data_IF_968339520617
#
_entry.id   IF_968339520617
#
_cell.length_a   1.000
_cell.length_b   1.000
_cell.length_c   1.000
_cell.angle_alpha   90.00
_cell.angle_beta   90.00
_cell.angle_gamma   90.00
#
_symmetry.space_group_name_H-M   'P 1'
#
loop_
_entity.id
_entity.type
_entity.pdbx_description
1 polymer ?
#
# COMPACT_ATOMS: atom_id res chain seq x y z
N UNK A 1 31.55 20.78 13.76
CA UNK A 1 30.30 19.54 13.73
C UNK A 1 29.43 20.92 12.86
N UNK A 2 29.32 20.43 11.63
CA UNK A 2 28.43 20.71 10.72
C UNK A 2 26.83 20.30 10.90
N UNK A 3 25.92 21.04 11.70
CA UNK A 3 24.90 20.49 11.79
C UNK A 3 24.04 20.23 10.62
N UNK A 4 23.62 19.27 10.83
CA UNK A 4 22.90 18.40 9.63
C UNK A 4 21.20 19.06 9.94
N UNK A 5 21.55 20.49 9.05
CA UNK A 5 19.97 21.19 8.73
C UNK A 5 19.00 19.77 8.71
N UNK A 6 18.10 19.78 9.98
CA UNK A 6 16.88 18.96 10.27
C UNK A 6 15.80 19.50 9.27
N UNK A 7 15.42 17.96 8.29
CA UNK A 7 14.09 18.77 7.17
C UNK A 7 13.23 19.00 7.88
N UNK A 8 12.27 19.66 7.04
CA UNK A 8 10.92 19.85 8.06
C UNK A 8 9.88 19.17 7.83
N UNK A 9 9.17 19.00 8.46
CA UNK A 9 7.74 18.12 8.19
C UNK A 9 7.33 17.71 6.25
N UNK A 10 7.34 18.82 6.26
CA UNK A 10 7.15 18.98 4.45
C UNK A 10 8.22 19.02 3.27
N UNK A 11 8.92 18.45 4.13
CA UNK A 11 10.23 18.32 2.96
C UNK A 11 10.36 16.82 3.33
N UNK A 12 10.21 15.96 4.98
CA UNK A 12 9.82 14.66 4.70
C UNK A 12 8.60 13.88 4.55
N UNK A 13 8.00 14.28 4.61
CA UNK A 13 6.34 13.98 3.46
C UNK A 13 6.91 13.82 2.35
N UNK A 14 7.48 15.16 1.27
CA UNK A 14 7.79 15.12 -0.17
C UNK A 14 8.56 13.93 0.00
N UNK A 15 9.63 13.80 0.88
CA UNK A 15 10.45 12.59 0.26
C UNK A 15 9.91 11.19 0.36
N UNK A 16 9.69 10.86 1.26
CA UNK A 16 9.31 10.25 1.57
C UNK A 16 7.72 9.69 0.72
N UNK A 17 6.82 10.33 0.13
CA UNK A 17 6.02 10.16 -0.82
C UNK A 17 6.74 9.75 -2.18
N UNK A 18 7.35 10.41 -2.50
CA UNK A 18 8.95 10.27 -3.83
C UNK A 18 9.57 8.56 -3.98
N UNK A 19 9.88 8.37 -2.74
CA UNK A 19 10.33 7.23 -2.26
C UNK A 19 9.15 6.16 -2.25
N UNK A 20 8.37 6.33 -1.71
CA UNK A 20 7.04 5.36 -1.54
C UNK A 20 6.39 5.17 -3.27
N UNK A 21 6.54 6.00 -3.75
CA UNK A 21 5.53 6.29 -5.23
C UNK A 21 6.22 5.60 -6.25
N UNK A 22 8.10 6.27 -6.49
CA UNK A 22 9.02 5.12 -6.91
C UNK A 22 9.06 3.66 -6.36
N UNK A 23 8.82 3.27 -5.36
CA UNK A 23 8.94 2.29 -5.40
C UNK A 23 7.89 1.25 -5.59
N UNK A 24 6.65 1.63 -5.45
CA UNK A 24 5.34 1.27 -5.94
C UNK A 24 5.05 0.97 -6.72
N UNK A 25 5.72 2.11 -8.21
CA UNK A 25 5.06 1.80 -9.27
C UNK A 25 6.21 0.51 -9.99
N UNK A 26 7.10 0.50 -9.75
CA UNK A 26 8.55 -0.77 -9.43
C UNK A 26 7.81 -2.03 -9.17
N UNK A 27 7.38 -2.26 -7.97
CA UNK A 27 6.45 -3.36 -7.56
C UNK A 27 5.40 -3.44 -8.55
N UNK A 28 4.37 -2.80 -8.73
CA UNK A 28 3.16 -2.59 -9.55
C UNK A 28 3.39 -2.74 -11.64
N UNK A 29 4.84 -3.29 -11.58
CA UNK A 29 4.89 -3.32 -13.00
C UNK A 29 4.88 -4.63 -13.39
N UNK A 30 3.90 -4.25 -14.90
CA UNK A 30 3.60 -6.02 -15.46
C UNK A 30 5.04 -7.06 -15.06
N UNK A 31 5.77 -6.52 -15.27
CA UNK A 31 6.68 -7.50 -15.04
C UNK A 31 7.53 -7.84 -14.03
N UNK A 32 7.14 -6.71 -12.74
CA UNK A 32 7.33 -7.56 -11.16
C UNK A 32 6.19 -8.57 -11.39
N UNK A 33 5.26 -8.41 -11.17
CA UNK A 33 4.01 -8.85 -10.91
C UNK A 33 3.68 -10.25 -11.80
N UNK A 34 3.97 -10.62 -12.70
CA UNK A 34 3.35 -12.11 -13.73
C UNK A 34 4.98 -12.63 -14.38
N UNK A 35 5.98 -12.00 -13.93
CA UNK A 35 7.35 -12.33 -14.34
C UNK A 35 7.40 -12.36 -15.71
N UNK A 36 6.98 -12.90 -16.70
CA UNK A 36 7.15 -13.27 -18.21
C UNK A 36 5.97 -12.67 -18.72
N UNK A 37 5.65 -12.44 -19.98
CA UNK A 37 4.67 -11.64 -20.68
C UNK A 37 3.21 -12.18 -19.96
N UNK A 38 2.46 -10.78 -19.50
CA UNK A 38 0.71 -11.26 -18.55
C UNK A 38 -0.08 -11.46 -19.73
N UNK A 39 -0.47 -12.68 -19.55
CA UNK A 39 -1.99 -12.90 -20.19
C UNK A 39 -2.55 -11.21 -20.53
N UNK A 40 -3.87 -10.70 -21.33
CA UNK A 40 -3.85 -9.32 -21.82
C UNK A 40 -5.30 -9.50 -20.16
N UNK A 41 -5.59 -10.24 -19.98
CA UNK A 41 -6.39 -10.41 -18.45
C UNK A 41 -6.07 -9.99 -17.54
N UNK A 42 -4.88 -10.36 -17.64
CA UNK A 42 -3.96 -9.90 -16.26
C UNK A 42 -3.50 -8.67 -16.11
N UNK A 43 -3.35 -8.41 -17.87
CA UNK A 43 -3.38 -6.45 -18.19
C UNK A 43 -4.27 -5.29 -17.39
N UNK A 44 -5.49 -6.08 -17.25
CA UNK A 44 -6.42 -5.35 -17.34
C UNK A 44 -6.53 -4.90 -15.30
N UNK A 45 -5.97 -6.12 -14.57
CA UNK A 45 -6.27 -6.54 -13.20
C UNK A 45 -4.96 -5.36 -12.91
N UNK A 46 -3.96 -5.63 -13.28
CA UNK A 46 -2.94 -4.52 -12.81
C UNK A 46 -3.23 -3.71 -13.00
N UNK A 47 -3.36 -2.83 -14.01
CA UNK A 47 -3.72 -1.31 -14.33
C UNK A 47 -5.03 -1.27 -13.60
N UNK A 48 -5.91 -1.96 -12.82
CA UNK A 48 -6.94 -1.63 -11.50
C UNK A 48 -6.09 -1.79 -10.46
N UNK A 49 -5.37 -2.12 -10.38
CA UNK A 49 -4.23 -2.06 -8.84
C UNK A 49 -3.53 -1.00 -8.95
N UNK A 50 -2.98 -0.88 -10.41
CA UNK A 50 -2.10 0.77 -10.18
C UNK A 50 -3.07 1.81 -10.43
N UNK A 51 -4.10 1.74 -10.64
CA UNK A 51 -5.47 2.73 -10.31
C UNK A 51 -5.38 3.27 -9.08
N UNK A 52 -5.79 2.17 -8.32
CA UNK A 52 -6.10 2.22 -6.77
C UNK A 52 -4.74 3.03 -6.16
N UNK A 53 -3.67 2.56 -6.39
CA UNK A 53 -2.54 2.83 -5.84
C UNK A 53 -1.71 4.07 -6.04
N UNK A 54 -1.60 4.28 -7.40
CA UNK A 54 -0.79 5.59 -8.15
C UNK A 54 -1.87 6.67 -8.48
N UNK A 55 -3.06 6.82 -8.12
CA UNK A 55 -4.27 8.03 -8.34
C UNK A 55 -3.28 9.20 -7.55
N UNK A 56 -2.55 9.41 -6.48
CA UNK A 56 -2.40 10.45 -5.62
C UNK A 56 -2.24 10.14 -4.57
N UNK A 57 -1.87 10.70 -3.09
CA UNK A 57 -1.92 10.56 -1.98
C UNK A 57 -1.33 11.37 -1.32
N UNK A 58 -1.45 11.83 0.29
CA UNK A 58 -0.30 12.21 1.17
C UNK A 58 0.78 11.43 1.54
N UNK A 59 0.51 10.33 1.37
CA UNK A 59 1.63 8.95 1.65
C UNK A 59 2.25 8.86 3.28
N UNK A 60 1.08 9.38 4.11
CA UNK A 60 1.24 9.50 5.56
C UNK A 60 1.97 8.33 6.15
N UNK A 61 1.22 6.84 5.64
CA UNK A 61 1.40 6.24 6.39
C UNK A 61 2.85 5.38 6.05
N UNK A 62 3.58 5.60 4.86
CA UNK A 62 5.08 5.36 4.28
C UNK A 62 5.68 6.30 5.45
N UNK A 63 5.60 7.50 5.09
CA UNK A 63 6.21 8.92 5.96
C UNK A 63 6.44 7.89 7.41
N UNK A 64 5.90 7.44 8.01
CA UNK A 64 5.34 7.34 9.37
C UNK A 64 6.47 6.05 9.68
N UNK A 65 6.38 4.70 8.72
CA UNK A 65 7.31 4.13 9.04
C UNK A 65 8.72 4.35 8.41
N UNK A 66 9.12 5.06 7.22
CA UNK A 66 10.24 5.77 7.15
C UNK A 66 11.11 6.36 8.09
N UNK A 67 10.11 6.87 9.13
CA UNK A 67 10.77 7.86 10.35
C UNK A 67 11.36 7.16 11.61
N UNK A 68 9.85 6.00 11.50
CA UNK A 68 10.14 5.00 12.84
C UNK A 68 11.41 4.51 12.24
N UNK A 69 11.94 4.03 11.08
CA UNK A 69 13.31 3.25 11.01
C UNK A 69 14.20 4.30 11.49
N UNK A 70 13.94 5.49 10.76
CA UNK A 70 15.43 6.43 11.06
C UNK A 70 15.65 6.34 12.55
N UNK A 71 14.79 6.26 13.32
CA UNK A 71 14.80 6.50 14.95
C UNK A 71 16.11 5.43 15.10
N UNK A 72 15.64 3.89 14.67
CA UNK A 72 17.05 3.12 14.68
C UNK A 72 18.09 3.41 13.82
N UNK A 73 17.84 4.30 13.61
CA UNK A 73 19.78 4.36 11.99
C UNK A 73 19.64 3.96 11.08
N UNK A 74 18.71 3.41 10.55
CA UNK A 74 18.24 3.47 9.30
C UNK A 74 18.10 4.21 7.99
N UNK A 75 18.53 4.09 7.23
CA UNK A 75 18.39 4.58 5.90
C UNK A 75 16.54 4.65 5.12
N UNK A 76 16.55 5.34 4.55
CA UNK A 76 14.49 5.74 4.09
C UNK A 76 14.97 4.41 3.35
N UNK A 77 15.68 3.84 2.52
CA UNK A 77 15.85 2.92 1.28
C UNK A 77 15.32 1.74 1.74
N UNK A 78 16.11 1.08 2.85
CA UNK A 78 16.02 0.20 3.89
C UNK A 78 14.37 -0.12 4.36
N UNK A 79 13.99 0.91 4.69
CA UNK A 79 12.55 1.04 5.38
C UNK A 79 11.29 1.12 3.27
N UNK A 80 11.72 1.24 2.28
CA UNK A 80 10.77 1.22 1.46
C UNK A 80 9.89 0.07 1.19
N UNK A 81 10.45 -1.00 1.05
CA UNK A 81 9.50 -1.88 0.52
C UNK A 81 8.40 -2.48 1.88
N UNK A 82 8.97 -2.37 2.93
CA UNK A 82 8.29 -1.90 4.53
C UNK A 82 6.90 -1.04 4.19
N UNK A 83 7.22 0.24 3.82
CA UNK A 83 6.27 1.62 3.79
C UNK A 83 5.02 1.25 2.33
N UNK A 84 6.08 0.87 1.28
CA UNK A 84 5.29 0.35 0.15
C UNK A 84 4.26 -0.73 0.63
N UNK A 85 4.47 -1.67 1.81
CA UNK A 85 3.88 -3.10 1.20
C UNK A 85 2.30 -2.57 2.35
N UNK A 86 2.57 -1.66 3.18
CA UNK A 86 1.99 -1.14 4.42
C UNK A 86 0.57 -0.10 3.35
N UNK A 87 1.10 0.53 2.65
CA UNK A 87 0.47 1.13 1.56
C UNK A 87 -0.39 0.95 0.84
N UNK A 88 0.13 -0.81 0.23
CA UNK A 88 -0.95 -1.65 -0.70
C UNK A 88 -1.63 -2.02 0.28
N UNK A 89 -1.97 -2.28 1.44
CA UNK A 89 -2.87 -2.50 2.49
C UNK A 89 -3.86 -1.47 2.73
N UNK A 90 -3.49 0.19 3.09
CA UNK A 90 -4.10 0.74 2.83
C UNK A 90 -4.97 1.00 1.45
N UNK A 91 -4.08 0.99 0.28
CA UNK A 91 -5.11 1.10 -0.91
C UNK A 91 -6.09 -0.33 -1.04
N UNK A 92 -5.89 -1.06 -0.99
CA UNK A 92 -7.06 -2.35 -1.02
C UNK A 92 -7.90 -2.05 -0.04
N UNK A 93 -7.81 -1.35 1.11
CA UNK A 93 -8.66 -1.22 1.57
C UNK A 93 -9.89 -0.11 1.34
N UNK A 94 -8.95 0.88 0.69
CA UNK A 94 -9.98 2.15 0.33
C UNK A 94 -10.73 1.37 -1.56
N UNK A 95 -9.96 0.40 -1.76
CA UNK A 95 -10.46 -0.09 -3.18
C UNK A 95 -11.99 -1.32 -2.64
N UNK A 96 -12.04 -1.76 -1.56
CA UNK A 96 -13.11 -2.38 -1.14
C UNK A 96 -14.12 -1.04 0.00
N UNK A 97 -13.71 -0.42 0.35
CA UNK A 97 -14.58 0.63 0.95
C UNK A 97 -15.50 1.30 0.07
N UNK A 98 -14.94 1.86 -1.21
CA UNK A 98 -15.81 2.79 -2.47
C UNK A 98 -16.73 1.53 -3.08
N UNK A 99 -16.54 0.38 -2.89
CA UNK A 99 -17.75 -0.44 -3.29
C UNK A 99 -18.93 -0.03 -2.82
N UNK A 100 -20.14 -0.28 -3.78
CA UNK A 100 -21.56 0.01 -3.64
C UNK A 100 -22.13 -0.76 -2.36
N UNK A 101 -21.55 -1.42 -1.87
CA UNK A 101 -22.02 -2.68 -1.09
C UNK A 101 -21.24 -1.93 0.32
N UNK A 102 -20.70 -1.04 0.17
CA UNK A 102 -19.78 -0.77 1.20
C UNK A 102 -20.07 1.21 1.43
N UNK A 103 -19.14 1.95 1.08
CA UNK A 103 -19.13 3.63 1.69
C UNK A 103 -20.03 3.92 -0.27
N UNK A 104 -20.02 3.28 -0.98
CA UNK A 104 -20.84 3.29 -2.70
C UNK A 104 -20.57 4.51 -2.81
N UNK A 105 -18.96 4.56 -2.69
CA UNK A 105 -18.23 6.55 -3.17
C UNK A 105 -17.61 6.29 -5.14
N UNK A 106 -18.37 6.74 -5.42
CA UNK A 106 -18.04 7.18 -7.00
C UNK A 106 -16.53 8.15 -7.29
N UNK A 107 -15.88 8.48 -6.22
CA UNK A 107 -15.01 9.70 -6.79
C UNK A 107 -13.85 9.77 -5.32
N UNK A 108 -12.60 9.31 -5.61
CA UNK A 108 -11.87 9.80 -4.48
C UNK A 108 -10.56 10.14 -4.90
N UNK A 109 -10.42 11.18 -4.16
CA UNK A 109 -9.10 12.90 -4.68
C UNK A 109 -9.52 13.11 -5.93
N UNK A 110 -10.92 13.51 -6.08
CA UNK A 110 -11.27 13.69 -7.46
C UNK A 110 -11.13 12.83 -8.65
N UNK A 111 -10.49 11.47 -8.53
CA UNK A 111 -10.95 10.40 -9.39
C UNK A 111 -12.03 9.57 -9.45
N UNK A 112 -12.08 8.86 -10.75
CA UNK A 112 -13.31 7.36 -10.46
C UNK A 112 -12.59 6.87 -9.41
N UNK A 113 -13.46 6.07 -8.67
CA UNK A 113 -12.68 5.18 -7.87
C UNK A 113 -12.75 3.49 -8.58
N UNK A 114 -12.35 2.47 -8.17
CA UNK A 114 -11.97 1.56 -9.20
C UNK A 114 -12.75 0.51 -9.31
N UNK A 115 -14.31 0.36 -9.01
CA UNK A 115 -15.25 -0.28 -9.75
C UNK A 115 -15.87 0.85 -10.31
N UNK A 116 -15.68 2.29 -10.37
CA UNK A 116 -16.40 3.32 -11.25
C UNK A 116 -15.62 3.45 -12.76
N UNK A 117 -14.15 3.42 -12.47
CA UNK A 117 -13.31 3.44 -13.56
C UNK A 117 -13.63 1.78 -14.59
N UNK A 118 -13.56 0.90 -13.60
CA UNK A 118 -13.66 -0.66 -14.48
C UNK A 118 -15.00 -1.34 -14.12
N UNK A 119 -15.34 -1.79 -12.85
CA UNK A 119 -16.49 -2.41 -12.44
C UNK A 119 -16.44 -3.03 -10.92
N UNK A 120 -17.32 -3.38 -10.57
CA UNK A 120 -17.17 -4.10 -9.04
C UNK A 120 -16.63 -5.18 -9.07
N UNK A 121 -16.17 -6.58 -9.70
CA UNK A 121 -15.60 -7.62 -9.57
C UNK A 121 -14.26 -7.17 -9.48
N UNK A 122 -13.53 -6.13 -10.41
CA UNK A 122 -12.37 -5.77 -11.18
C UNK A 122 -12.04 -5.20 -9.64
N UNK A 123 -12.69 -4.53 -9.01
CA UNK A 123 -12.23 -3.86 -7.76
C UNK A 123 -11.90 -4.85 -6.27
N UNK A 124 -13.01 -5.85 -6.51
CA UNK A 124 -12.71 -6.51 -5.98
C UNK A 124 -11.53 -7.41 -5.79
N UNK A 125 -11.33 -8.21 -7.09
CA UNK A 125 -10.23 -8.66 -7.37
C UNK A 125 -8.57 -7.71 -7.35
N UNK A 126 -8.99 -6.59 -7.61
CA UNK A 126 -7.39 -5.37 -6.93
C UNK A 126 -7.23 -5.57 -5.72
N UNK A 127 -8.19 -5.25 -5.17
CA UNK A 127 -8.19 -5.21 -3.64
C UNK A 127 -7.45 -6.51 -3.08
N UNK A 128 -7.73 -7.26 -3.62
CA UNK A 128 -7.51 -8.95 -3.13
C UNK A 128 -5.81 -9.30 -3.33
N UNK A 129 -5.60 -8.97 -4.53
CA UNK A 129 -4.30 -8.78 -5.58
C UNK A 129 -3.43 -7.74 -4.75
N UNK A 130 -4.04 -6.33 -4.22
CA UNK A 130 -3.25 -5.37 -3.66
C UNK A 130 -2.67 -6.00 -2.36
N UNK A 131 -3.89 -6.71 -1.32
CA UNK A 131 -3.60 -7.05 0.21
C UNK A 131 -2.81 -8.30 0.11
N UNK A 132 -2.52 -9.35 -1.46
CA UNK A 132 -1.89 -10.70 -1.40
C UNK A 132 -0.33 -10.05 -1.78
N UNK A 133 -0.28 -8.81 -2.63
CA UNK A 133 1.18 -8.33 -2.62
C UNK A 133 1.61 -7.48 -1.60
N UNK A 134 1.07 -6.96 -1.02
CA UNK A 134 1.70 -6.56 0.61
C UNK A 134 2.86 -7.75 0.89
N UNK A 135 2.02 -8.93 1.17
CA UNK A 135 2.73 -9.80 1.90
C UNK A 135 3.79 -10.28 1.33
N UNK A 136 3.22 -10.54 -0.17
CA UNK A 136 4.81 -10.93 -1.06
C UNK A 136 6.16 -9.81 -1.01
N UNK A 137 5.72 -8.73 -0.81
CA UNK A 137 7.15 -8.03 -1.03
C UNK A 137 7.70 -7.82 0.84
N UNK A 138 6.93 -8.24 1.22
CA UNK A 138 7.45 -8.31 3.36
C UNK A 138 8.34 -9.71 2.96
N UNK A 139 8.10 -10.44 2.26
CA UNK A 139 8.32 -11.57 1.58
C UNK A 139 10.03 -11.43 0.96
N UNK A 140 9.90 -10.78 0.37
CA UNK A 140 11.46 -10.85 -0.52
C UNK A 140 12.32 -10.49 -0.15
N UNK A 141 13.58 -11.07 -0.76
CA UNK A 141 14.89 -10.80 -0.19
C UNK A 141 15.82 -9.24 -0.38
N UNK A 142 14.96 -8.31 -0.89
CA UNK A 142 14.86 -6.90 -0.85
C UNK A 142 14.25 -5.97 0.03
N UNK A 143 13.61 -6.66 0.41
CA UNK A 143 13.26 -6.33 1.91
C UNK A 143 13.60 -6.42 2.84
N UNK A 144 14.50 -7.24 3.34
CA UNK A 144 15.56 -7.51 4.21
C UNK A 144 16.42 -9.09 4.10
N UNK A 145 17.93 -8.82 4.46
CA UNK A 145 18.58 -9.96 3.84
C UNK A 145 17.86 -11.43 4.82
N UNK A 146 17.76 -10.80 6.34
CA UNK A 146 17.49 -11.83 7.52
C UNK A 146 16.07 -12.34 7.21
N UNK A 147 15.67 -13.54 6.93
CA UNK A 147 14.22 -14.09 6.61
C UNK A 147 13.57 -13.80 8.07
N UNK A 148 14.12 -14.07 8.89
CA UNK A 148 14.25 -13.76 10.66
C UNK A 148 12.68 -12.32 10.83
N UNK A 149 13.61 -11.56 10.25
CA UNK A 149 12.87 -9.97 10.09
C UNK A 149 11.41 -10.18 9.32
N UNK A 150 11.69 -10.60 7.90
CA UNK A 150 10.50 -10.80 7.13
C UNK A 150 9.60 -11.34 7.49
N UNK A 151 9.97 -12.20 8.14
CA UNK A 151 8.47 -13.42 8.81
C UNK A 151 8.14 -12.17 10.08
N UNK A 152 8.76 -11.73 10.89
CA UNK A 152 8.36 -10.81 12.03
C UNK A 152 7.29 -9.37 10.93
N UNK A 153 7.92 -8.93 10.36
CA UNK A 153 7.06 -7.96 9.87
C UNK A 153 5.84 -8.14 8.86
N UNK A 154 5.30 -9.79 8.09
CA UNK A 154 4.89 -10.57 7.54
C UNK A 154 3.83 -10.60 9.03
N UNK A 155 4.24 -10.88 9.91
CA UNK A 155 3.50 -11.58 10.77
C UNK A 155 2.59 -10.07 12.07
N UNK A 156 3.46 -9.34 12.19
CA UNK A 156 3.36 -7.39 12.40
C UNK A 156 1.73 -7.07 11.46
N UNK A 157 2.19 -7.33 10.08
CA UNK A 157 1.42 -6.62 9.22
C UNK A 157 0.04 -7.25 9.54
N UNK A 158 0.15 -8.48 9.02
CA UNK A 158 -1.02 -9.60 9.25
C UNK A 158 -2.02 -9.14 10.51
N UNK A 159 -1.17 -9.18 11.91
CA UNK A 159 -1.77 -8.97 12.72
C UNK A 159 -3.03 -7.70 13.44
N UNK A 160 -2.09 -6.54 12.36
CA UNK A 160 -2.52 -4.85 12.60
C UNK A 160 -3.60 -4.86 11.83
N UNK A 161 -3.56 -5.36 10.54
CA UNK A 161 -4.79 -4.88 8.95
C UNK A 161 -5.60 -6.38 9.47
N UNK A 162 -5.68 -7.50 10.00
CA UNK A 162 -6.55 -8.47 9.96
C UNK A 162 -8.07 -7.92 11.37
N UNK A 163 -8.70 -9.20 11.79
CA UNK A 163 -10.02 -8.89 12.79
C UNK A 163 -9.57 -8.48 13.59
N UNK A 164 -8.40 -8.69 14.70
CA UNK A 164 -8.13 -7.68 15.98
C UNK A 164 -7.38 -6.04 15.06
N UNK A 165 -7.51 -5.68 13.82
CA UNK A 165 -6.86 -4.69 13.55
C UNK A 165 -7.90 -3.99 12.77
N UNK A 166 -7.20 -3.42 11.75
CA UNK A 166 -7.79 -2.58 10.41
C UNK A 166 -9.68 -3.21 10.14
N UNK A 167 -9.11 -4.69 9.76
CA UNK A 167 -10.40 -5.27 9.45
C UNK A 167 -11.76 -5.19 10.26
N UNK A 168 -11.34 -5.67 11.77
CA UNK A 168 -12.30 -5.54 12.80
C UNK A 168 -12.72 -4.15 12.96
N UNK A 169 -11.60 -3.49 13.23
CA UNK A 169 -12.50 -2.05 13.08
C UNK A 169 -13.54 -1.47 11.96
N UNK A 170 -13.28 -1.57 10.70
CA UNK A 170 -14.49 -1.34 9.85
C UNK A 170 -15.69 -1.81 9.85
N UNK A 171 -15.47 -3.58 10.88
CA UNK A 171 -16.62 -3.88 10.89
C UNK A 171 -17.70 -3.33 12.12
N UNK A 172 -16.74 -2.64 12.98
CA UNK A 172 -17.03 -1.87 14.06
C UNK A 172 -17.75 -0.36 13.42
N UNK A 173 -17.48 0.16 12.55
CA UNK A 173 -17.43 1.39 12.04
C UNK A 173 -19.07 1.19 11.58
N UNK A 174 -19.37 0.71 10.40
CA UNK A 174 -20.52 -0.14 9.92
C UNK A 174 -21.20 -0.74 10.46
N UNK A 175 -21.32 -1.07 11.64
CA UNK A 175 -22.35 -1.53 12.95
C UNK A 175 -22.59 -0.37 13.47
N UNK A 176 -21.90 0.50 13.72
CA UNK A 176 -22.38 1.75 14.32
C UNK A 176 -23.08 2.67 13.31
N UNK A 177 -23.02 2.91 12.43
CA UNK A 177 -24.28 3.39 11.30
C UNK A 177 -25.57 2.87 11.04
N UNK A 178 -25.87 1.64 12.32
CA UNK A 178 -27.03 1.34 11.80
C UNK A 178 -27.80 1.28 12.91
#
# INVERSE_FOLDING_TARGET
PVGKSSMTFAQSLTAAARLTEATLDRILSERSISGEAPEPQAGRLIAAMRHAVLGGGKRVRPLLVIESAALFGLPPQDAAHTAAALELVHCYSLAHDDLPAMDNDELRRGQPTVWKAYDEWTAILAGDGLLTLAFEVLGRAETHSDPAVRVALISALARASGAAGMVGGQALDLMADK
#
